data_IF_611878380179
#
_entry.id   IF_611878380179
#
_cell.length_a   1.000
_cell.length_b   1.000
_cell.length_c   1.000
_cell.angle_alpha   90.00
_cell.angle_beta   90.00
_cell.angle_gamma   90.00
#
_symmetry.space_group_name_H-M   'P 1'
#
loop_
_entity.id
_entity.type
_entity.pdbx_description
1 polymer ?
#
# COMPACT_ATOMS: atom_id res chain seq x y z
N UNK A 1 -11.46 21.59 -14.38
CA UNK A 1 -10.48 20.75 -13.43
C UNK A 1 -9.32 21.41 -13.63
N UNK A 2 -8.45 20.93 -14.66
CA UNK A 2 -7.43 21.20 -15.20
C UNK A 2 -6.74 22.61 -14.52
N UNK A 3 -7.15 23.62 -14.98
CA UNK A 3 -6.79 24.98 -14.13
C UNK A 3 -6.42 25.22 -12.42
N UNK A 4 -7.70 24.57 -11.82
CA UNK A 4 -7.31 24.66 -10.41
C UNK A 4 -6.35 23.34 -10.28
N UNK A 5 -6.18 22.27 -10.76
CA UNK A 5 -5.18 21.44 -10.66
C UNK A 5 -3.81 22.23 -10.36
N UNK A 6 -3.66 23.13 -11.32
CA UNK A 6 -2.24 23.23 -11.74
C UNK A 6 -2.12 24.68 -10.41
N UNK A 7 -3.05 25.77 -10.42
CA UNK A 7 -3.22 25.99 -9.05
C UNK A 7 -2.81 25.54 -8.23
N UNK A 8 -3.44 24.64 -7.66
CA UNK A 8 -3.67 23.62 -6.25
C UNK A 8 -2.06 23.24 -6.26
N UNK A 9 -1.79 22.73 -7.12
CA UNK A 9 0.16 22.34 -7.02
C UNK A 9 1.09 22.85 -7.41
N UNK A 10 0.91 23.90 -7.45
CA UNK A 10 2.34 25.26 -7.60
C UNK A 10 1.90 25.47 -6.41
N UNK A 11 0.80 25.73 -5.27
CA UNK A 11 0.74 26.66 -3.92
C UNK A 11 0.90 25.44 -3.26
N UNK A 12 1.05 23.63 -3.87
CA UNK A 12 0.76 22.70 -2.64
C UNK A 12 -0.11 22.41 -2.03
N UNK A 13 -1.22 22.96 -2.30
CA UNK A 13 -2.56 22.73 -1.69
C UNK A 13 -2.87 21.30 -2.15
N UNK A 14 -3.61 20.53 -1.77
CA UNK A 14 -4.34 19.26 -1.23
C UNK A 14 -5.51 19.06 -1.99
N UNK A 15 -5.60 18.87 -3.51
CA UNK A 15 -6.80 18.85 -4.18
C UNK A 15 -7.57 17.59 -4.41
N UNK A 16 -8.55 17.19 -4.29
CA UNK A 16 -9.65 16.79 -4.54
C UNK A 16 -10.73 16.89 -5.38
N UNK A 17 -11.39 16.00 -6.71
CA UNK A 17 -12.20 16.14 -7.24
C UNK A 17 -13.55 14.85 -6.71
N UNK A 18 -14.58 15.43 -6.30
CA UNK A 18 -15.63 14.67 -6.09
C UNK A 18 -16.96 14.87 -7.19
N UNK A 19 -17.60 14.02 -7.91
CA UNK A 19 -18.50 14.58 -8.55
C UNK A 19 -19.47 13.15 -8.63
N UNK A 20 -20.84 13.92 -8.06
CA UNK A 20 -21.89 13.10 -8.78
C UNK A 20 -22.80 13.55 -9.81
N UNK A 21 -23.29 12.26 -10.77
CA UNK A 21 -24.13 12.55 -11.98
C UNK A 21 -25.09 11.41 -12.25
N UNK A 22 -26.23 11.38 -12.04
CA UNK A 22 -27.50 10.96 -11.95
C UNK A 22 -26.65 9.63 -11.40
N UNK A 23 -26.75 7.82 -11.62
CA UNK A 23 -26.18 7.27 -11.04
C UNK A 23 -24.83 6.88 -10.71
N UNK A 24 -23.99 7.78 -11.29
CA UNK A 24 -22.71 7.48 -11.33
C UNK A 24 -21.90 8.49 -10.79
N UNK A 25 -20.80 8.35 -10.30
CA UNK A 25 -20.00 9.27 -9.48
C UNK A 25 -18.34 9.18 -9.68
N UNK A 26 -17.65 9.78 -9.69
CA UNK A 26 -15.71 9.23 -9.04
C UNK A 26 -15.35 10.41 -8.18
N UNK A 27 -14.33 10.06 -7.46
CA UNK A 27 -13.45 10.35 -6.63
C UNK A 27 -11.73 10.74 -7.49
N UNK A 28 -11.27 11.75 -7.27
CA UNK A 28 -9.67 11.84 -7.93
C UNK A 28 -8.58 12.47 -7.15
N UNK A 29 -8.26 11.50 -6.28
CA UNK A 29 -7.10 13.15 -5.55
C UNK A 29 -6.01 13.42 -6.38
N UNK A 30 -6.02 14.94 -6.74
CA UNK A 30 -4.95 15.59 -7.09
C UNK A 30 -3.73 16.28 -5.99
N UNK A 31 -2.61 15.25 -5.98
CA UNK A 31 -1.66 15.97 -5.04
C UNK A 31 -0.38 15.83 -6.40
N UNK A 32 1.06 16.28 -5.83
CA UNK A 32 2.01 15.64 -6.38
C UNK A 32 2.36 14.76 -5.87
N UNK A 33 3.11 14.20 -4.70
CA UNK A 33 3.10 13.52 -4.11
C UNK A 33 2.93 12.93 -2.75
N UNK A 34 2.15 11.99 -2.51
CA UNK A 34 2.39 11.65 -1.09
C UNK A 34 3.25 10.61 -0.43
N UNK A 35 3.79 10.91 0.68
CA UNK A 35 4.45 9.83 1.37
C UNK A 35 3.85 9.77 3.06
N UNK A 36 3.87 8.37 2.78
CA UNK A 36 2.83 7.52 4.15
C UNK A 36 3.78 6.44 4.38
N UNK A 37 3.78 6.84 6.11
CA UNK A 37 4.87 6.26 6.89
C UNK A 37 3.88 4.91 7.72
N UNK A 38 2.78 5.62 8.00
CA UNK A 38 2.03 4.46 8.49
C UNK A 38 0.27 3.94 7.59
N UNK A 39 1.39 3.21 7.09
CA UNK A 39 0.06 2.66 5.45
C UNK A 39 -0.82 1.77 5.97
N UNK A 40 -0.59 0.92 6.93
CA UNK A 40 -1.48 -0.02 7.64
C UNK A 40 -2.10 -0.84 6.72
N UNK A 41 -1.17 -2.02 6.21
CA UNK A 41 -1.21 -2.78 5.09
C UNK A 41 -2.51 -4.03 6.02
N UNK A 42 -4.03 -4.27 5.26
CA UNK A 42 -4.64 -5.55 5.96
C UNK A 42 -3.66 -6.70 5.83
N UNK A 43 -3.03 -6.79 5.83
CA UNK A 43 -2.08 -8.39 5.37
C UNK A 43 -0.58 -8.30 5.40
N UNK A 44 0.35 -8.22 6.52
CA UNK A 44 1.67 -8.06 6.54
C UNK A 44 2.07 -9.21 7.57
N UNK A 45 2.87 -10.09 7.03
CA UNK A 45 3.89 -10.66 7.75
C UNK A 45 4.71 -10.26 8.88
N UNK A 46 4.73 -10.35 10.30
CA UNK A 46 5.22 -10.36 11.15
C UNK A 46 6.99 -10.32 10.91
N UNK A 47 7.64 -9.03 11.75
CA UNK A 47 9.12 -9.46 11.02
C UNK A 47 9.83 -9.84 12.75
N UNK A 48 9.29 -11.15 12.62
CA UNK A 48 9.91 -12.18 13.13
C UNK A 48 12.02 -12.78 12.89
N UNK A 49 12.17 -12.33 12.06
CA UNK A 49 13.13 -12.48 11.64
C UNK A 49 13.48 -13.77 11.75
N UNK A 50 12.95 -15.37 11.55
CA UNK A 50 13.28 -16.57 11.75
C UNK A 50 14.40 -17.11 10.86
N UNK A 51 14.04 -16.24 9.53
CA UNK A 51 14.73 -16.62 8.01
C UNK A 51 16.54 -16.16 8.32
N UNK A 52 16.56 -15.19 9.58
CA UNK A 52 17.63 -14.08 9.53
C UNK A 52 17.67 -13.73 11.32
N UNK A 53 17.99 -14.89 12.26
CA UNK A 53 18.20 -14.53 13.73
C UNK A 53 19.45 -13.70 14.27
N UNK A 54 19.31 -12.53 14.78
CA UNK A 54 20.20 -11.72 15.38
C UNK A 54 21.15 -12.29 16.33
N UNK A 55 21.84 -11.92 17.19
CA UNK A 55 22.89 -12.99 18.11
C UNK A 55 22.20 -12.97 19.62
N UNK A 56 21.36 -11.80 19.82
CA UNK A 56 20.50 -11.91 21.00
C UNK A 56 19.31 -12.76 20.98
N UNK A 57 18.63 -13.04 20.04
CA UNK A 57 17.28 -13.95 19.67
C UNK A 57 18.08 -15.09 19.65
N UNK A 58 19.15 -15.87 18.98
CA UNK A 58 19.93 -17.04 19.05
C UNK A 58 19.85 -17.43 19.94
N UNK A 59 20.77 -16.65 20.83
CA UNK A 59 21.25 -17.18 22.66
C UNK A 59 20.21 -16.61 23.36
N UNK A 60 18.68 -16.42 23.50
CA UNK A 60 17.84 -16.62 24.17
C UNK A 60 17.18 -17.78 23.53
N UNK A 61 17.02 -18.15 22.33
CA UNK A 61 16.30 -19.76 21.94
C UNK A 61 17.49 -20.67 22.41
N UNK A 62 18.76 -20.86 21.96
CA UNK A 62 19.97 -21.67 22.72
C UNK A 62 19.77 -21.87 24.13
N UNK A 63 19.16 -21.11 25.24
CA UNK A 63 19.01 -21.11 26.61
C UNK A 63 17.46 -22.00 27.31
N UNK A 64 17.20 -22.68 26.20
CA UNK A 64 15.74 -23.19 26.24
C UNK A 64 15.34 -24.34 25.74
N UNK A 65 15.57 -25.67 26.83
CA UNK A 65 15.86 -26.76 26.06
C UNK A 65 14.30 -27.51 25.43
N UNK A 66 14.31 -27.62 24.35
CA UNK A 66 13.42 -28.37 23.79
C UNK A 66 13.03 -29.70 24.01
N UNK A 67 13.81 -30.09 24.67
CA UNK A 67 13.49 -31.98 25.29
C UNK A 67 13.34 -31.87 26.75
N UNK A 68 12.81 -30.78 27.34
CA UNK A 68 12.51 -30.97 28.85
C UNK A 68 11.94 -31.72 29.16
N UNK A 69 11.97 -32.35 30.31
CA UNK A 69 10.55 -33.56 30.67
C UNK A 69 9.58 -32.80 31.86
N UNK A 70 9.88 -31.70 32.09
CA UNK A 70 8.33 -30.91 32.42
C UNK A 70 7.24 -30.65 31.41
N UNK A 71 6.21 -31.18 31.04
CA UNK A 71 5.48 -31.08 29.74
C UNK A 71 4.40 -29.36 29.68
N UNK A 72 4.39 -29.06 31.02
CA UNK A 72 3.97 -27.70 31.22
C UNK A 72 5.17 -26.71 30.30
N UNK A 73 6.48 -26.93 30.80
CA UNK A 73 7.57 -26.19 30.02
C UNK A 73 7.53 -25.83 28.52
N UNK A 74 7.55 -27.33 28.29
CA UNK A 74 7.08 -28.07 26.92
C UNK A 74 6.59 -27.24 25.57
N UNK A 75 4.66 -27.78 26.75
CA UNK A 75 3.33 -26.66 26.07
C UNK A 75 4.11 -24.82 26.41
N UNK A 76 4.47 -24.35 26.83
CA UNK A 76 4.62 -23.42 26.76
C UNK A 76 5.82 -22.39 26.77
N UNK A 77 6.09 -23.26 25.44
CA UNK A 77 7.95 -22.78 24.79
C UNK A 77 6.79 -21.77 23.91
N UNK A 78 7.18 -20.39 23.62
CA UNK A 78 7.27 -19.87 22.55
C UNK A 78 7.38 -20.50 21.12
N UNK A 79 6.60 -20.61 20.10
CA UNK A 79 6.66 -21.47 18.96
C UNK A 79 8.06 -20.36 18.14
N UNK A 80 8.04 -18.86 18.53
CA UNK A 80 9.45 -18.36 17.86
C UNK A 80 10.53 -19.28 18.05
N UNK A 81 10.80 -19.60 19.47
CA UNK A 81 11.94 -20.19 19.84
C UNK A 81 12.13 -21.56 19.27
N UNK A 82 10.87 -22.42 19.06
CA UNK A 82 10.68 -23.96 18.25
C UNK A 82 11.19 -23.44 16.71
N UNK A 83 11.20 -21.89 16.56
CA UNK A 83 10.95 -22.21 14.86
C UNK A 83 12.99 -22.06 14.59
N UNK A 84 13.39 -21.14 15.85
CA UNK A 84 14.59 -20.75 15.50
C UNK A 84 15.70 -21.92 15.52
N UNK A 85 15.28 -22.38 16.78
CA UNK A 85 16.05 -23.93 17.13
C UNK A 85 15.68 -25.14 16.04
N UNK A 86 14.28 -25.37 15.32
CA UNK A 86 14.35 -26.68 14.57
C UNK A 86 14.97 -25.77 12.69
N UNK A 87 14.64 -24.38 13.09
CA UNK A 87 15.96 -24.05 11.64
C UNK A 87 17.49 -24.32 11.70
N UNK A 88 17.91 -24.19 13.17
CA UNK A 88 19.50 -24.35 13.29
C UNK A 88 19.77 -25.88 12.76
N UNK A 89 18.62 -26.50 13.72
CA UNK A 89 19.13 -27.90 13.65
C UNK A 89 18.89 -28.70 11.86
N UNK A 90 17.80 -28.30 11.10
CA UNK A 90 17.94 -28.39 9.77
C UNK A 90 19.03 -27.58 8.95
N UNK A 91 19.48 -26.59 9.34
CA UNK A 91 20.35 -26.24 8.58
C UNK A 91 21.93 -26.69 9.05
N UNK A 92 22.12 -27.50 10.19
CA UNK A 92 22.94 -28.11 10.51
C UNK A 92 23.07 -29.49 9.79
N UNK A 93 22.39 -29.90 9.33
CA UNK A 93 21.68 -31.07 8.56
C UNK A 93 22.15 -30.95 6.79
N UNK A 94 21.78 -29.57 6.26
CA UNK A 94 21.68 -29.36 5.13
C UNK A 94 23.00 -28.24 4.85
N UNK A 95 24.00 -28.19 5.17
CA UNK A 95 25.11 -27.66 4.94
C UNK A 95 24.90 -25.46 5.11
N UNK A 96 24.01 -25.65 6.35
CA UNK A 96 24.09 -24.07 6.63
C UNK A 96 22.72 -23.84 6.09
N UNK A 97 21.99 -24.31 4.93
CA UNK A 97 20.82 -23.93 3.93
C UNK A 97 19.27 -23.90 5.12
N UNK A 98 19.04 -23.22 4.96
CA UNK A 98 17.19 -23.09 4.97
C UNK A 98 16.41 -24.17 4.03
N UNK A 99 14.83 -24.58 4.05
CA UNK A 99 14.29 -25.06 3.48
C UNK A 99 13.60 -24.47 2.30
N UNK A 100 14.16 -24.39 1.20
CA UNK A 100 13.44 -23.44 0.08
C UNK A 100 13.04 -24.67 -0.79
N UNK A 101 13.14 -25.91 -1.21
CA UNK A 101 11.70 -26.87 -1.67
C UNK A 101 10.88 -27.04 -1.75
N UNK A 102 9.79 -27.45 -2.56
CA UNK A 102 8.45 -27.66 -1.62
C UNK A 102 8.62 -29.32 -0.87
N UNK A 103 9.52 -29.69 -1.24
CA UNK A 103 9.81 -31.13 -0.43
C UNK A 103 10.32 -31.07 1.05
N UNK A 104 11.55 -30.21 0.76
CA UNK A 104 11.91 -29.83 2.06
C UNK A 104 11.15 -28.77 3.33
N UNK A 105 10.06 -27.97 2.12
CA UNK A 105 9.28 -27.08 3.53
C UNK A 105 8.37 -28.37 3.68
N UNK A 106 7.84 -29.40 3.42
CA UNK A 106 7.16 -30.36 3.70
C UNK A 106 7.82 -31.47 4.87
N UNK A 107 9.18 -31.70 4.85
CA UNK A 107 10.23 -32.03 5.29
C UNK A 107 10.38 -31.21 7.22
N UNK A 108 10.65 -30.17 7.01
CA UNK A 108 10.70 -29.42 7.96
C UNK A 108 9.10 -29.55 8.69
N UNK A 109 8.19 -29.52 8.21
CA UNK A 109 6.92 -29.54 8.88
C UNK A 109 6.91 -31.10 9.47
N UNK A 110 7.10 -31.76 9.04
CA UNK A 110 7.02 -32.99 9.31
C UNK A 110 8.03 -33.05 10.61
N UNK A 111 9.40 -33.06 10.57
CA UNK A 111 10.31 -32.37 11.59
C UNK A 111 9.45 -31.69 13.20
N UNK A 112 8.72 -30.64 12.57
CA UNK A 112 8.27 -29.63 13.66
C UNK A 112 6.56 -31.08 14.19
N UNK A 113 6.14 -31.48 13.28
CA UNK A 113 5.35 -32.43 14.04
C UNK A 113 5.89 -33.38 14.53
N UNK A 114 6.79 -34.63 14.41
CA UNK A 114 7.86 -35.06 14.81
C UNK A 114 8.14 -34.48 16.66
N UNK A 115 8.22 -33.17 16.85
CA UNK A 115 8.64 -32.64 17.68
C UNK A 115 7.63 -32.98 18.94
N UNK A 116 6.28 -32.71 18.72
CA UNK A 116 5.35 -33.08 19.44
C UNK A 116 5.21 -33.93 20.11
N UNK A 117 4.83 -33.44 21.88
CA UNK A 117 4.81 -34.74 22.70
C UNK A 117 3.43 -35.11 22.53
N UNK A 118 2.71 -34.22 22.79
CA UNK A 118 1.21 -34.64 23.01
C UNK A 118 0.45 -34.29 22.11
N UNK A 119 -1.01 -34.08 21.86
CA UNK A 119 -1.83 -34.14 20.66
C UNK A 119 -2.41 -32.32 20.40
N UNK A 120 -2.37 -32.00 22.19
CA UNK A 120 -2.42 -30.73 23.02
C UNK A 120 -1.64 -29.31 22.55
N UNK A 121 -0.66 -29.30 21.68
CA UNK A 121 0.60 -28.80 21.84
C UNK A 121 0.25 -27.66 21.01
N UNK A 122 -0.56 -26.58 21.68
CA UNK A 122 -0.64 -25.65 20.67
C UNK A 122 0.43 -24.85 20.19
N UNK A 123 1.37 -24.32 20.52
CA UNK A 123 2.32 -23.86 20.69
C UNK A 123 3.21 -24.68 19.32
N UNK A 124 3.70 -26.17 19.04
CA UNK A 124 3.89 -26.89 18.24
C UNK A 124 2.40 -26.05 16.88
N UNK A 125 1.59 -26.10 16.61
CA UNK A 125 0.46 -26.50 16.26
C UNK A 125 0.79 -25.18 15.44
N UNK A 126 0.86 -23.70 16.27
CA UNK A 126 1.43 -22.72 15.69
C UNK A 126 2.84 -22.31 15.06
N UNK A 127 3.73 -23.20 15.83
CA UNK A 127 4.79 -23.38 14.97
C UNK A 127 4.82 -23.74 13.92
N UNK A 128 3.97 -24.73 13.17
CA UNK A 128 3.64 -25.71 12.17
C UNK A 128 3.00 -24.93 10.90
N UNK A 129 2.48 -24.05 11.27
CA UNK A 129 1.05 -22.89 10.72
C UNK A 129 2.57 -21.75 10.61
N UNK A 130 3.25 -21.08 11.36
CA UNK A 130 3.88 -20.34 10.96
C UNK A 130 5.18 -20.74 10.34
N UNK A 131 5.51 -21.91 10.04
CA UNK A 131 6.70 -22.06 9.64
C UNK A 131 7.07 -22.14 8.43
N UNK A 132 6.44 -20.90 7.68
CA UNK A 132 6.81 -20.75 6.22
C UNK A 132 7.34 -18.98 6.58
N UNK A 133 7.07 -18.49 7.21
CA UNK A 133 8.06 -17.79 8.06
C UNK A 133 9.48 -18.07 8.26
N UNK A 134 10.00 -19.23 8.27
CA UNK A 134 11.26 -19.41 8.58
C UNK A 134 12.21 -19.36 7.33
N UNK A 135 11.56 -20.00 5.80
CA UNK A 135 11.78 -20.27 5.12
C UNK A 135 11.11 -18.50 3.99
N UNK A 136 10.71 -17.67 4.65
CA UNK A 136 10.32 -16.37 3.98
C UNK A 136 11.82 -16.03 3.07
N UNK A 137 11.49 -15.10 1.86
CA UNK A 137 12.57 -14.45 1.42
C UNK A 137 13.63 -13.16 1.91
N UNK A 138 15.03 -13.50 2.07
CA UNK A 138 15.63 -12.38 3.08
C UNK A 138 15.46 -11.23 2.26
N UNK A 139 15.78 -10.04 2.99
CA UNK A 139 16.10 -8.58 3.24
C UNK A 139 14.50 -7.69 2.59
N UNK A 140 14.32 -6.81 2.11
CA UNK A 140 13.28 -5.82 1.49
C UNK A 140 12.61 -6.09 0.29
N UNK A 141 11.56 -5.89 0.42
CA UNK A 141 10.48 -6.21 -0.71
C UNK A 141 11.00 -5.23 -1.85
N UNK A 142 10.34 -5.64 -2.69
CA UNK A 142 10.74 -4.79 -4.03
C UNK A 142 10.21 -3.20 -4.14
N UNK A 143 9.06 -2.77 -3.40
CA UNK A 143 8.27 -1.88 -3.15
C UNK A 143 9.30 -0.92 -2.41
N UNK A 144 9.90 -1.59 -1.16
CA UNK A 144 10.88 -0.79 -0.22
C UNK A 144 12.12 -0.37 -0.86
N UNK A 145 12.79 -1.26 -1.81
CA UNK A 145 13.92 -1.10 -2.49
C UNK A 145 13.75 -0.21 -3.76
N UNK A 146 12.59 0.22 -4.44
CA UNK A 146 12.50 1.29 -5.12
C UNK A 146 12.06 2.64 -4.23
N UNK A 147 11.64 2.45 -3.54
CA UNK A 147 11.57 3.94 -2.68
C UNK A 147 13.01 4.17 -1.96
N UNK A 148 14.15 3.28 -1.55
CA UNK A 148 15.37 3.70 -1.14
C UNK A 148 15.77 4.03 -2.37
N UNK A 149 16.07 4.00 -3.95
CA UNK A 149 16.77 3.52 -4.83
C UNK A 149 15.87 5.14 -5.79
N UNK A 150 14.94 5.32 -5.11
CA UNK A 150 14.35 6.30 -5.44
C UNK A 150 15.42 7.72 -5.97
N UNK A 151 15.15 8.81 -7.08
CA UNK A 151 15.67 9.99 -7.16
C UNK A 151 15.49 10.66 -6.26
N UNK A 152 14.60 10.99 -5.34
CA UNK A 152 13.87 11.51 -4.06
C UNK A 152 15.35 11.67 -2.91
N UNK A 153 15.57 10.43 -2.64
CA UNK A 153 16.68 10.04 -1.52
C UNK A 153 18.08 10.20 -1.88
N UNK A 154 18.39 11.16 -2.99
CA UNK A 154 19.09 11.88 -2.75
C UNK A 154 18.97 13.20 -2.25
N UNK A 155 18.88 13.46 -0.97
CA UNK A 155 18.39 15.06 -0.59
C UNK A 155 19.46 16.19 -0.38
N UNK A 156 18.72 17.27 -0.15
CA UNK A 156 19.80 18.62 -0.12
C UNK A 156 18.34 19.24 0.62
N UNK A 157 18.91 20.77 0.80
CA UNK A 157 18.30 21.35 1.74
C UNK A 157 16.95 21.75 1.92
N UNK A 158 15.93 21.49 0.19
CA UNK A 158 14.67 21.59 0.27
C UNK A 158 14.20 20.22 0.44
N UNK A 159 15.26 19.16 0.33
CA UNK A 159 14.03 17.56 0.91
C UNK A 159 13.62 17.84 2.23
N UNK A 160 12.31 16.53 1.35
CA UNK A 160 10.91 16.30 3.04
C UNK A 160 11.82 15.73 4.07
N UNK A 161 11.11 16.10 4.95
CA UNK A 161 11.67 14.59 6.43
C UNK A 161 11.42 13.67 6.08
N UNK A 162 10.32 13.08 5.12
CA UNK A 162 10.19 11.82 4.79
C UNK A 162 11.76 11.07 4.52
N UNK A 163 11.95 11.96 2.94
CA UNK A 163 12.73 11.63 2.12
C UNK A 163 14.27 11.62 2.88
N UNK A 164 14.61 12.53 4.00
CA UNK A 164 15.51 12.63 4.66
C UNK A 164 16.04 11.33 5.53
N UNK A 165 14.77 10.71 5.87
CA UNK A 165 14.57 9.64 6.83
C UNK A 165 14.31 8.45 6.14
N UNK A 166 14.26 8.25 5.02
CA UNK A 166 14.38 7.29 3.61
C UNK A 166 16.10 6.95 3.49
N UNK A 167 16.86 8.56 3.20
CA UNK A 167 18.05 8.51 3.43
C UNK A 167 19.13 8.23 4.39
N UNK A 168 18.70 8.39 5.10
CA UNK A 168 19.19 7.79 6.56
C UNK A 168 18.77 6.08 6.37
N UNK A 169 17.64 5.41 6.05
CA UNK A 169 17.29 4.11 5.98
C UNK A 169 17.96 3.50 4.88
N UNK A 170 18.52 4.11 3.72
CA UNK A 170 18.88 3.37 2.67
C UNK A 170 20.79 3.28 3.57
N UNK A 171 20.97 4.00 3.92
CA UNK A 171 22.64 4.06 4.78
C UNK A 171 22.63 2.94 5.59
N UNK A 172 21.46 2.72 6.46
CA UNK A 172 21.35 1.67 7.59
C UNK A 172 21.28 0.10 7.00
N UNK A 173 20.57 0.44 6.04
CA UNK A 173 20.51 -1.18 5.05
C UNK A 173 21.79 -1.98 4.81
N UNK A 174 22.88 -1.00 4.15
CA UNK A 174 23.60 -1.45 3.38
C UNK A 174 25.25 -1.72 4.69
N UNK A 175 24.94 -0.70 6.24
CA UNK A 175 26.03 -0.69 6.93
C UNK A 175 25.49 -1.69 8.08
N UNK A 176 24.63 -1.19 8.76
CA UNK A 176 24.23 -1.60 10.31
C UNK A 176 23.34 -2.91 9.96
N UNK A 177 21.99 -2.74 8.94
CA UNK A 177 21.10 -3.74 8.78
C UNK A 177 21.71 -5.12 8.19
N UNK A 178 22.74 -5.30 7.34
CA UNK A 178 22.72 -6.28 6.62
C UNK A 178 21.88 -6.76 5.61
N UNK A 179 21.04 -5.50 5.16
CA UNK A 179 20.22 -5.99 3.89
C UNK A 179 18.84 -5.53 4.48
N UNK A 180 19.03 -5.79 5.96
CA UNK A 180 17.13 -5.67 6.49
C UNK A 180 17.07 -4.14 6.56
N UNK A 181 16.05 -3.72 6.95
CA UNK A 181 15.55 -2.66 8.01
C UNK A 181 15.24 -2.40 9.01
N UNK A 182 15.30 -1.76 9.57
CA UNK A 182 15.71 -1.55 11.33
C UNK A 182 13.81 -2.47 11.75
N UNK A 183 14.75 -2.96 12.81
CA UNK A 183 13.14 -4.27 13.25
C UNK A 183 12.01 -3.72 13.80
N UNK A 184 10.86 -3.60 13.22
CA UNK A 184 9.34 -3.11 14.10
C UNK A 184 9.42 -3.73 15.49
N UNK A 185 10.01 -4.08 15.97
CA UNK A 185 10.25 -4.73 17.92
C UNK A 185 8.53 -5.29 18.01
N UNK A 186 7.85 -5.08 17.88
CA UNK A 186 6.55 -5.76 18.32
C UNK A 186 6.40 -7.20 17.75
N UNK A 187 5.90 -8.40 18.87
CA UNK A 187 5.80 -9.86 18.41
C UNK A 187 3.86 -9.85 18.16
N UNK A 188 3.46 -10.89 17.70
CA UNK A 188 2.09 -11.32 17.96
C UNK A 188 1.63 -12.14 19.35
N UNK A 189 0.65 -12.25 19.09
CA UNK A 189 -0.03 -12.88 20.78
C UNK A 189 0.78 -14.89 20.33
N UNK A 190 0.68 -15.25 21.48
CA UNK A 190 0.80 -16.38 21.62
C UNK A 190 1.07 -17.55 22.18
N UNK A 191 1.10 -19.04 22.08
CA UNK A 191 0.52 -19.99 23.19
C UNK A 191 2.31 -19.66 23.95
N UNK A 192 2.65 -19.27 24.90
CA UNK A 192 3.71 -19.37 25.75
C UNK A 192 3.86 -18.99 27.26
N UNK A 193 4.52 -19.20 28.52
CA UNK A 193 4.21 -18.56 29.55
C UNK A 193 4.51 -17.16 29.66
N UNK A 194 3.84 -16.70 30.74
CA UNK A 194 3.97 -14.90 30.60
C UNK A 194 5.53 -14.90 30.78
N UNK A 195 6.41 -15.72 31.56
CA UNK A 195 7.72 -15.52 31.45
C UNK A 195 8.75 -15.19 30.57
N UNK A 196 8.65 -16.72 29.66
CA UNK A 196 9.14 -16.75 28.22
C UNK A 196 8.33 -15.27 27.44
N UNK A 197 7.37 -15.25 27.39
CA UNK A 197 6.81 -14.14 26.44
C UNK A 197 7.35 -13.10 26.52
N UNK A 198 7.39 -12.24 27.87
CA UNK A 198 7.92 -11.09 28.12
C UNK A 198 9.39 -10.91 27.58
N UNK A 199 9.93 -12.19 28.27
CA UNK A 199 11.50 -11.79 28.04
C UNK A 199 11.80 -11.95 26.40
N UNK A 200 10.88 -12.68 25.61
CA UNK A 200 10.79 -12.44 23.71
C UNK A 200 10.78 -11.68 23.65
N UNK A 201 9.41 -10.65 23.85
CA UNK A 201 9.23 -8.96 23.93
C UNK A 201 10.55 -8.53 24.10
N UNK A 202 11.22 -8.03 25.18
CA UNK A 202 11.92 -7.61 25.22
C UNK A 202 13.39 -7.59 24.86
N UNK A 203 13.58 -8.94 23.69
CA UNK A 203 14.63 -8.78 23.21
C UNK A 203 14.77 -8.51 21.73
N UNK A 204 12.94 -8.63 21.30
CA UNK A 204 12.87 -7.51 20.00
C UNK A 204 12.96 -5.82 20.08
N UNK A 205 12.25 -5.57 21.08
CA UNK A 205 12.38 -4.12 21.89
C UNK A 205 13.49 -3.46 21.97
N UNK A 206 14.57 -4.26 22.70
CA UNK A 206 16.01 -3.83 22.67
C UNK A 206 16.54 -3.78 21.33
N UNK A 207 16.10 -4.85 20.52
CA UNK A 207 16.85 -4.73 18.93
C UNK A 207 16.14 -3.45 18.30
N UNK A 208 15.10 -3.42 18.36
CA UNK A 208 14.00 -2.02 17.39
C UNK A 208 14.49 -0.76 18.23
N UNK A 209 14.66 -0.58 18.97
CA UNK A 209 15.40 0.43 19.98
C UNK A 209 17.23 0.58 19.53
N UNK A 210 17.82 -0.47 19.60
CA UNK A 210 19.40 -0.18 19.06
C UNK A 210 19.40 0.22 17.11
N UNK A 211 18.50 -0.57 16.83
CA UNK A 211 18.41 0.16 14.99
C UNK A 211 17.42 1.40 14.78
N UNK A 212 17.09 1.73 15.65
CA UNK A 212 16.11 3.63 15.88
C UNK A 212 17.71 4.11 16.44
N UNK A 213 18.33 4.07 17.13
CA UNK A 213 19.61 4.86 17.48
C UNK A 213 20.54 4.73 16.35
N UNK A 214 20.71 3.88 16.00
CA UNK A 214 21.35 3.96 14.29
C UNK A 214 20.77 5.05 13.60
N UNK A 215 19.03 4.82 13.16
CA UNK A 215 18.54 5.86 12.30
C UNK A 215 18.66 7.37 12.55
N UNK A 216 18.69 7.23 13.89
CA UNK A 216 18.19 8.86 14.57
C UNK A 216 19.73 9.31 14.17
N UNK A 217 21.15 8.73 14.16
CA UNK A 217 22.16 9.28 14.27
C UNK A 217 22.51 9.61 12.82
N UNK A 218 22.05 8.55 11.83
CA UNK A 218 22.17 9.15 10.66
C UNK A 218 21.21 10.40 9.78
N UNK A 219 20.14 10.39 10.44
CA UNK A 219 19.39 11.50 10.21
C UNK A 219 19.67 12.80 10.33
N UNK A 220 20.18 12.59 11.44
CA UNK A 220 20.80 13.82 12.65
C UNK A 220 21.87 14.53 11.30
N UNK A 221 23.31 13.83 11.28
CA UNK A 221 24.49 13.65 10.29
C UNK A 221 23.85 14.21 8.66
N UNK A 222 22.73 13.58 8.47
CA UNK A 222 22.67 13.94 6.99
C UNK A 222 22.04 15.17 6.91
N UNK A 223 20.96 15.63 8.07
CA UNK A 223 20.46 16.82 8.20
C UNK A 223 21.51 18.01 8.30
N UNK A 224 22.56 17.81 9.14
CA UNK A 224 23.83 18.64 9.80
C UNK A 224 24.64 18.90 7.83
N UNK A 225 24.61 17.62 6.78
CA UNK A 225 25.46 17.76 5.61
C UNK A 225 24.64 18.56 4.83
N UNK A 226 23.32 18.43 4.66
CA UNK A 226 22.38 19.36 3.78
C UNK A 226 21.94 20.48 4.44
N UNK A 227 22.41 21.11 5.46
CA UNK A 227 22.56 22.47 6.01
C UNK A 227 21.49 22.69 7.13
N UNK A 228 20.48 21.51 7.52
CA UNK A 228 19.67 21.53 8.38
C UNK A 228 19.34 21.44 9.34
N UNK A 229 18.71 22.27 10.64
CA UNK A 229 18.78 21.49 12.23
C UNK A 229 18.80 19.98 12.26
N UNK A 230 19.60 19.27 12.61
CA UNK A 230 19.84 18.23 13.30
C UNK A 230 19.08 18.05 13.93
N UNK A 231 18.10 18.53 14.67
CA UNK A 231 17.20 18.22 15.76
C UNK A 231 15.86 18.50 14.98
N UNK A 232 15.56 18.96 13.66
CA UNK A 232 14.46 19.19 13.02
C UNK A 232 13.34 18.07 13.02
N UNK A 233 13.81 17.05 13.00
CA UNK A 233 13.19 15.71 12.99
C UNK A 233 13.30 14.99 14.40
N UNK A 234 11.40 15.32 14.39
CA UNK A 234 11.54 14.44 16.34
C UNK A 234 12.04 13.27 16.52
N UNK A 235 12.42 13.00 17.76
CA UNK A 235 12.34 11.74 17.83
C UNK A 235 11.64 10.51 18.20
N UNK A 236 10.43 10.95 17.79
CA UNK A 236 8.95 10.46 18.19
C UNK A 236 8.62 9.90 16.35
N UNK A 237 9.00 10.70 15.84
CA UNK A 237 8.43 10.84 14.03
C UNK A 237 9.32 9.46 13.60
N UNK A 238 10.74 9.08 14.08
CA UNK A 238 12.11 8.91 13.65
C UNK A 238 11.57 7.22 13.98
N UNK A 239 11.02 7.29 15.17
CA UNK A 239 10.65 5.99 15.83
C UNK A 239 9.25 5.52 15.31
N UNK A 240 8.52 6.27 14.77
CA UNK A 240 7.01 5.82 14.30
C UNK A 240 7.90 5.20 12.92
N UNK A 241 9.03 6.24 12.01
CA UNK A 241 9.66 5.88 10.79
C UNK A 241 9.90 4.15 11.00
N UNK A 242 11.07 3.78 11.99
CA UNK A 242 11.58 2.64 11.99
C UNK A 242 10.60 1.70 12.19
N UNK A 243 9.75 1.92 13.39
CA UNK A 243 8.97 0.63 13.18
C UNK A 243 8.01 0.49 12.13
N UNK A 244 7.49 1.04 10.59
CA UNK A 244 6.95 1.21 9.66
C UNK A 244 7.33 1.09 8.47
N UNK A 245 9.01 0.78 8.61
CA UNK A 245 9.84 0.52 7.51
C UNK A 245 9.59 0.10 6.46
N UNK A 246 9.27 -0.46 6.12
CA UNK A 246 8.67 -2.12 5.94
C UNK A 246 7.54 -1.98 5.10
N UNK A 247 6.69 -0.81 6.06
CA UNK A 247 5.10 -0.64 5.22
C UNK A 247 5.53 0.33 4.16
N UNK A 248 6.66 1.28 4.37
CA UNK A 248 6.19 2.30 3.86
C UNK A 248 6.11 3.02 2.36
N UNK A 249 4.86 3.99 1.75
CA UNK A 249 4.28 3.49 0.56
C UNK A 249 4.37 5.14 0.40
N UNK A 250 4.91 5.42 -1.13
CA UNK A 250 4.87 6.94 -1.67
C UNK A 250 4.31 6.90 -3.01
N UNK A 251 2.99 7.26 -3.15
CA UNK A 251 2.35 7.68 -4.01
C UNK A 251 2.61 9.02 -4.97
N UNK A 252 2.62 8.81 -6.36
CA UNK A 252 2.73 9.97 -7.18
C UNK A 252 1.26 9.84 -8.24
N UNK A 253 0.72 11.05 -8.16
CA UNK A 253 -0.29 11.31 -8.96
C UNK A 253 -0.36 11.73 -10.52
N UNK A 254 -0.46 11.65 -11.24
CA UNK A 254 -0.33 12.09 -12.57
C UNK A 254 -1.77 13.89 -12.66
N UNK A 255 -0.62 14.58 -13.43
CA UNK A 255 -1.43 15.91 -13.79
C UNK A 255 -2.46 15.65 -14.06
N UNK A 256 -3.92 16.46 -13.96
CA UNK A 256 -5.15 16.17 -14.59
C UNK A 256 -4.95 16.78 -16.19
N UNK A 257 -3.95 17.53 -16.51
CA UNK A 257 -3.69 17.68 -17.83
C UNK A 257 -3.18 16.56 -18.79
N UNK A 258 -1.89 16.28 -17.91
CA UNK A 258 -1.84 14.69 -18.77
C UNK A 258 -2.38 14.15 -19.06
N UNK A 259 -3.49 13.66 -18.05
CA UNK A 259 -4.50 12.56 -18.06
C UNK A 259 -5.58 13.05 -19.45
N UNK A 260 -5.68 14.39 -19.22
CA UNK A 260 -6.36 14.47 -20.73
C UNK A 260 -5.93 14.71 -22.41
N UNK A 261 -4.76 15.07 -22.05
CA UNK A 261 -4.18 15.48 -23.33
C UNK A 261 -2.87 14.66 -23.89
N UNK A 262 -2.38 13.92 -22.78
CA UNK A 262 -1.24 12.76 -23.22
C UNK A 262 -1.76 11.31 -22.69
N UNK A 263 -3.37 10.94 -22.77
CA UNK A 263 -3.32 10.00 -21.98
C UNK A 263 -2.45 8.62 -22.13
N UNK A 264 -2.69 7.43 -21.12
CA UNK A 264 -2.02 6.04 -21.35
C UNK A 264 -3.01 5.49 -22.20
N UNK A 265 -3.09 5.88 -23.61
CA UNK A 265 -3.72 5.11 -24.71
C UNK A 265 -3.97 3.36 -24.43
N UNK A 266 -2.90 2.64 -24.32
CA UNK A 266 -2.73 1.46 -24.46
C UNK A 266 -3.75 0.76 -23.25
N UNK A 267 -3.71 1.39 -22.03
CA UNK A 267 -4.41 1.01 -20.73
C UNK A 267 -5.43 1.77 -20.80
N UNK A 268 -5.89 2.82 -21.57
CA UNK A 268 -7.54 3.35 -21.95
C UNK A 268 -8.16 2.37 -22.81
N UNK A 269 -7.46 2.06 -23.77
CA UNK A 269 -8.03 1.11 -24.58
C UNK A 269 -8.31 -0.52 -24.41
N UNK A 270 -7.34 -1.05 -23.42
CA UNK A 270 -7.46 -2.18 -22.53
C UNK A 270 -9.02 -1.87 -21.27
N UNK A 271 -8.77 -0.93 -20.74
CA UNK A 271 -9.82 -0.75 -19.84
C UNK A 271 -10.94 -0.84 -20.58
N UNK A 272 -11.59 0.02 -22.13
CA UNK A 272 -12.71 -0.15 -22.72
C UNK A 272 -12.75 -1.83 -23.06
N UNK A 273 -12.17 -2.07 -23.16
CA UNK A 273 -12.13 -3.67 -23.62
C UNK A 273 -12.37 -4.72 -22.68
N UNK A 274 -12.15 -4.33 -21.25
CA UNK A 274 -11.89 -5.60 -20.42
C UNK A 274 -13.44 -5.29 -19.59
N UNK A 275 -14.21 -6.72 -19.66
CA UNK A 275 -15.65 -6.83 -18.94
C UNK A 275 -15.65 -6.16 -17.49
N UNK A 276 -14.72 -6.12 -17.02
CA UNK A 276 -14.59 -5.42 -15.51
C UNK A 276 -14.59 -4.24 -15.32
N UNK A 277 -13.93 -3.51 -16.38
CA UNK A 277 -13.89 -2.33 -16.00
C UNK A 277 -14.38 -1.17 -17.09
N UNK A 278 -14.69 -1.50 -18.12
CA UNK A 278 -15.19 -1.38 -19.80
C UNK A 278 -16.56 -0.21 -19.43
N UNK A 279 -17.12 -0.52 -18.18
CA UNK A 279 -18.57 -0.01 -17.81
C UNK A 279 -18.17 1.32 -16.81
N UNK A 280 -17.04 1.03 -16.13
CA UNK A 280 -16.48 2.40 -15.47
C UNK A 280 -15.75 3.34 -16.32
N UNK A 281 -14.68 2.75 -17.29
CA UNK A 281 -14.36 3.96 -18.16
C UNK A 281 -15.38 4.17 -18.84
N UNK A 282 -16.11 3.74 -19.13
CA UNK A 282 -17.09 4.60 -20.00
C UNK A 282 -17.94 5.54 -19.65
N UNK A 283 -18.53 5.44 -18.14
CA UNK A 283 -18.55 6.43 -17.22
C UNK A 283 -17.70 7.45 -17.39
N UNK A 284 -16.54 7.67 -17.25
CA UNK A 284 -15.59 8.40 -17.40
C UNK A 284 -15.59 8.96 -18.13
N UNK A 285 -15.47 8.74 -19.86
CA UNK A 285 -15.31 8.84 -21.22
C UNK A 285 -16.40 10.23 -21.34
N UNK A 286 -17.85 9.41 -20.86
CA UNK A 286 -18.95 10.07 -20.47
C UNK A 286 -19.09 11.30 -19.94
N UNK A 287 -18.43 11.46 -18.47
CA UNK A 287 -18.45 12.45 -17.54
C UNK A 287 -17.45 13.32 -18.61
N UNK A 288 -16.58 13.75 -18.83
CA UNK A 288 -15.54 14.20 -19.89
C UNK A 288 -16.58 14.60 -21.18
N UNK A 289 -16.91 13.70 -21.81
CA UNK A 289 -17.76 14.06 -23.02
C UNK A 289 -19.03 15.04 -22.49
N UNK A 290 -19.39 14.72 -21.42
CA UNK A 290 -20.73 15.86 -21.03
C UNK A 290 -20.28 17.18 -20.42
N UNK A 291 -18.83 17.21 -20.13
CA UNK A 291 -18.43 18.51 -19.82
C UNK A 291 -18.10 19.33 -21.55
N UNK A 292 -17.44 18.73 -22.33
CA UNK A 292 -17.50 19.45 -24.04
C UNK A 292 -19.10 19.73 -24.28
N UNK A 293 -20.41 18.80 -24.43
CA UNK A 293 -21.44 18.82 -24.62
C UNK A 293 -21.76 20.26 -23.69
N UNK A 294 -21.15 20.92 -22.76
CA UNK A 294 -21.89 21.74 -21.86
C UNK A 294 -20.96 23.45 -22.32
N UNK A 295 -20.20 22.50 -22.09
CA UNK A 295 -19.22 23.89 -23.25
C UNK A 295 -19.79 24.49 -24.90
N UNK A 296 -20.54 22.96 -25.60
CA UNK A 296 -20.59 23.49 -26.57
C UNK A 296 -21.92 24.17 -27.14
N UNK A 297 -23.23 23.58 -26.06
CA UNK A 297 -24.47 23.46 -25.89
C UNK A 297 -25.10 25.03 -24.92
N UNK A 298 -24.11 25.04 -23.73
CA UNK A 298 -24.64 25.82 -22.59
C UNK A 298 -25.70 25.21 -21.61
N UNK A 299 -26.12 23.44 -22.03
CA UNK A 299 -26.99 23.06 -21.23
C UNK A 299 -26.14 21.66 -20.76
N UNK A 300 -26.57 20.58 -20.53
CA UNK A 300 -26.29 19.22 -19.96
C UNK A 300 -27.49 18.53 -20.84
N UNK A 301 -26.72 17.53 -21.25
CA UNK A 301 -27.50 16.04 -21.79
C UNK A 301 -28.88 15.83 -20.94
N UNK A 302 -30.08 15.74 -21.58
CA UNK A 302 -31.03 15.31 -21.50
C UNK A 302 -31.91 16.33 -19.63
N UNK A 303 -30.97 17.17 -20.14
CA UNK A 303 -31.64 18.58 -18.98
C UNK A 303 -32.92 18.80 -18.95
N UNK A 304 -33.07 18.83 -20.42
CA UNK A 304 -34.54 19.37 -20.74
C UNK A 304 -35.69 18.37 -21.42
N UNK A 305 -36.88 18.66 -20.72
CA UNK A 305 -37.67 17.57 -21.57
C UNK A 305 -38.10 17.74 -22.84
N UNK A 306 -38.23 16.56 -23.74
CA UNK A 306 -38.52 17.06 -25.48
C UNK A 306 -37.32 17.44 -26.20
N UNK A 307 -36.22 16.65 -25.81
CA UNK A 307 -34.80 16.99 -27.03
C UNK A 307 -34.34 15.70 -26.55
N UNK A 308 -34.35 15.01 -26.08
CA UNK A 308 -34.03 13.67 -25.69
C UNK A 308 -32.51 13.02 -27.08
N UNK A 309 -33.97 13.10 -27.89
CA UNK A 309 -33.27 12.31 -29.18
C UNK A 309 -31.98 12.86 -29.80
N UNK A 310 -32.35 14.30 -29.83
CA UNK A 310 -31.33 15.24 -30.41
C UNK A 310 -29.80 15.23 -29.00
N UNK A 311 -30.15 15.02 -27.89
CA UNK A 311 -28.69 15.24 -26.94
C UNK A 311 -28.08 13.68 -26.97
N UNK A 312 -28.83 13.13 -27.28
CA UNK A 312 -28.25 11.44 -27.55
C UNK A 312 -27.18 11.48 -28.73
N UNK A 313 -27.68 12.01 -30.11
CA UNK A 313 -26.97 11.91 -30.79
C UNK A 313 -25.41 13.24 -30.81
N UNK A 314 -26.25 14.21 -30.18
CA UNK A 314 -24.72 15.29 -29.69
C UNK A 314 -24.09 14.67 -28.60
N UNK A 315 -24.17 14.23 -27.96
CA UNK A 315 -23.55 13.23 -27.17
C UNK A 315 -22.95 12.08 -27.49
N UNK A 316 -23.35 11.21 -28.25
CA UNK A 316 -22.59 10.41 -29.03
C UNK A 316 -20.77 10.87 -30.04
N UNK A 317 -21.86 11.82 -30.57
CA UNK A 317 -20.84 13.05 -31.26
C UNK A 317 -19.46 13.21 -30.23
N UNK A 318 -19.80 13.95 -29.08
CA UNK A 318 -18.88 14.65 -28.42
C UNK A 318 -18.43 12.88 -27.84
N UNK A 319 -18.75 12.03 -27.49
CA UNK A 319 -17.69 10.49 -27.36
C UNK A 319 -16.72 10.68 -28.18
N UNK A 320 -17.31 10.09 -29.44
CA UNK A 320 -16.36 10.02 -30.68
C UNK A 320 -15.18 10.62 -30.79
N UNK A 321 -15.67 12.12 -30.82
CA UNK A 321 -14.78 12.94 -30.59
C UNK A 321 -13.55 12.98 -30.06
N UNK A 322 -14.30 12.89 -28.58
CA UNK A 322 -13.41 12.35 -27.60
C UNK A 322 -12.77 11.41 -27.39
N UNK A 323 -13.02 10.28 -27.79
CA UNK A 323 -11.97 8.88 -28.32
C UNK A 323 -10.66 9.23 -29.15
N UNK A 324 -11.39 9.83 -30.42
CA UNK A 324 -10.41 10.18 -31.11
C UNK A 324 -9.22 11.32 -30.90
N UNK A 325 -9.32 12.46 -29.85
CA UNK A 325 -8.42 13.12 -29.53
C UNK A 325 -7.65 12.59 -28.86
N UNK A 326 -8.22 11.49 -27.84
CA UNK A 326 -7.39 10.40 -26.98
C UNK A 326 -6.63 9.29 -27.71
N UNK A 327 -6.42 9.42 -29.06
CA UNK A 327 -5.84 8.45 -29.68
C UNK A 327 -6.71 7.10 -29.60
N UNK A 328 -7.61 7.16 -29.45
CA UNK A 328 -8.41 5.77 -29.23
C UNK A 328 -9.28 5.29 -30.54
N UNK A 329 -8.65 5.70 -31.56
CA UNK A 329 -9.86 5.09 -32.80
C UNK A 329 -10.13 4.13 -32.84
N UNK A 330 -11.35 4.59 -33.15
CA UNK A 330 -12.04 2.81 -33.20
C UNK A 330 -12.48 2.12 -32.12
N UNK A 331 -12.51 2.34 -30.83
CA UNK A 331 -13.07 1.77 -29.37
C UNK A 331 -14.35 2.75 -29.53
N UNK A 332 -14.90 2.42 -28.22
CA UNK A 332 -16.85 2.48 -28.62
C UNK A 332 -17.38 2.80 -26.90
N UNK A 333 -17.76 3.58 -26.75
CA UNK A 333 -18.76 3.19 -25.80
C UNK A 333 -20.40 3.07 -26.23
N UNK A 334 -20.93 2.18 -25.20
CA UNK A 334 -22.47 1.20 -25.38
C UNK A 334 -22.83 2.19 -25.82
N UNK A 335 -23.82 2.04 -26.26
CA UNK A 335 -25.29 3.01 -26.94
C UNK A 335 -26.03 2.92 -25.68
N UNK A 336 -26.11 1.70 -24.93
CA UNK A 336 -26.67 2.00 -23.65
C UNK A 336 -26.70 2.95 -22.55
N UNK A 337 -24.83 3.05 -22.56
CA UNK A 337 -24.29 3.80 -21.40
C UNK A 337 -24.86 5.80 -22.19
N UNK A 338 -24.82 5.59 -23.37
CA UNK A 338 -25.24 7.04 -24.11
C UNK A 338 -26.15 7.25 -23.48
N UNK A 339 -27.41 6.36 -23.86
CA UNK A 339 -28.80 6.42 -23.39
C UNK A 339 -29.16 7.05 -21.90
N UNK A 340 -28.56 6.37 -21.56
CA UNK A 340 -28.43 6.34 -20.06
C UNK A 340 -27.69 8.10 -19.32
N UNK A 341 -26.78 7.93 -19.86
CA UNK A 341 -26.19 9.16 -19.57
C UNK A 341 -26.99 10.18 -19.46
N UNK A 342 -27.90 10.52 -20.52
CA UNK A 342 -29.04 11.53 -20.88
C UNK A 342 -29.85 11.21 -20.41
N UNK A 343 -30.43 9.99 -20.12
CA UNK A 343 -31.66 9.94 -18.95
C UNK A 343 -30.69 10.42 -17.56
N UNK A 344 -30.15 10.21 -17.38
CA UNK A 344 -29.60 11.22 -15.73
C UNK A 344 -29.78 12.34 -15.70
N UNK A 345 -29.93 13.26 -17.06
CA UNK A 345 -29.75 14.32 -17.02
C UNK A 345 -29.73 15.75 -16.10
N UNK A 346 -28.24 15.11 -15.96
CA UNK A 346 -27.34 16.20 -14.34
C UNK A 346 -28.06 16.19 -13.54
N UNK A 347 -28.99 15.11 -12.91
CA UNK A 347 -29.12 15.07 -11.75
C UNK A 347 -28.46 14.97 -10.88
N UNK A 348 -28.54 15.07 -9.63
CA UNK A 348 -27.46 14.82 -8.38
C UNK A 348 -28.24 13.68 -7.15
N UNK A 349 -28.15 12.67 -7.54
CA UNK A 349 -29.33 11.81 -6.34
C UNK A 349 -28.83 11.67 -5.22
N UNK A 350 -29.26 12.01 -3.85
CA UNK A 350 -28.49 12.27 -2.70
C UNK A 350 -28.35 10.83 -2.33
N UNK A 351 -28.40 9.69 -2.54
CA UNK A 351 -28.03 8.52 -2.06
C UNK A 351 -26.40 7.97 -2.55
N UNK A 352 -26.54 8.63 -4.10
CA UNK A 352 -24.98 8.97 -5.11
C UNK A 352 -23.77 9.80 -4.20
N UNK A 353 -24.58 11.08 -4.15
CA UNK A 353 -23.82 11.81 -3.62
C UNK A 353 -23.54 11.44 -2.13
N UNK A 354 -24.64 11.03 -1.28
CA UNK A 354 -23.99 10.50 -0.01
C UNK A 354 -22.55 9.62 0.07
N UNK A 355 -22.39 8.43 -0.90
CA UNK A 355 -21.46 7.49 -1.49
C UNK A 355 -20.47 7.83 -1.57
N UNK A 356 -20.60 9.14 -2.59
CA UNK A 356 -19.57 9.84 -3.18
C UNK A 356 -18.73 10.59 -1.77
N UNK A 357 -19.26 11.03 -1.38
CA UNK A 357 -19.28 12.03 -0.18
C UNK A 357 -18.42 11.06 0.74
N UNK A 358 -19.07 10.25 1.06
CA UNK A 358 -17.88 9.19 2.02
C UNK A 358 -16.72 8.70 1.75
N UNK A 359 -16.59 8.10 0.12
CA UNK A 359 -15.16 7.98 -0.26
C UNK A 359 -14.59 9.05 -0.04
N UNK A 360 -14.95 10.14 -0.75
CA UNK A 360 -14.15 11.63 -0.64
C UNK A 360 -13.50 12.26 0.65
N UNK A 361 -14.46 11.92 1.69
CA UNK A 361 -14.29 12.10 2.83
C UNK A 361 -12.91 11.25 3.35
N UNK A 362 -13.37 10.17 3.25
CA UNK A 362 -11.84 9.06 3.71
C UNK A 362 -10.27 9.12 3.69
N UNK A 363 -10.77 9.51 2.08
CA UNK A 363 -9.58 9.94 1.21
C UNK A 363 -9.13 11.50 1.78
N UNK A 364 -9.75 12.28 1.83
CA UNK A 364 -9.01 13.61 2.75
C UNK A 364 -8.32 13.20 4.17
N UNK A 365 -9.01 12.57 4.71
CA UNK A 365 -8.24 12.04 6.30
C UNK A 365 -7.16 11.06 5.77
N UNK A 366 -7.10 10.59 4.75
CA UNK A 366 -5.72 9.52 4.87
C UNK A 366 -4.45 10.46 4.11
N UNK A 367 -4.89 11.72 3.56
CA UNK A 367 -4.20 13.06 3.00
C UNK A 367 -3.84 13.64 4.21
N UNK A 368 -4.91 13.76 5.07
CA UNK A 368 -4.44 14.78 6.48
C UNK A 368 -3.57 14.24 7.57
N UNK A 369 -3.84 12.89 7.58
CA UNK A 369 -3.44 11.96 8.47
C UNK A 369 -2.09 11.46 8.16
N UNK A 370 -1.71 11.21 6.75
CA UNK A 370 -0.90 10.79 6.19
C UNK A 370 -0.68 9.67 6.69
N UNK A 371 -1.86 9.19 7.13
CA UNK A 371 -2.04 7.03 7.41
C UNK A 371 -2.97 6.40 6.70
N UNK A 372 -2.76 5.73 6.24
CA UNK A 372 -3.16 4.53 5.34
C UNK A 372 -3.02 5.39 4.15
N UNK A 373 -3.29 4.07 2.53
CA UNK A 373 -3.26 4.39 1.31
C UNK A 373 -3.74 5.25 0.47
N UNK A 374 -3.63 6.70 -0.07
CA UNK A 374 -4.98 7.24 -0.62
C UNK A 374 -4.57 6.42 -2.05
N UNK A 375 -6.08 6.30 -2.64
CA UNK A 375 -5.87 6.14 -3.92
C UNK A 375 -5.52 6.98 -4.97
N UNK A 376 -4.43 5.65 -5.48
CA UNK A 376 -3.81 6.35 -6.98
C UNK A 376 -4.35 5.90 -7.89
N UNK A 377 -5.43 6.92 -8.96
CA UNK A 377 -6.37 7.51 -10.03
C UNK A 377 -7.09 7.89 -9.94
N UNK A 378 -8.31 7.17 -10.64
CA UNK A 378 -9.72 7.87 -10.69
C UNK A 378 -10.76 6.68 -10.23
N UNK A 379 -11.38 7.02 -8.96
CA UNK A 379 -12.53 5.93 -8.33
C UNK A 379 -13.94 6.09 -9.69
N UNK A 380 -14.44 5.51 -9.93
CA UNK A 380 -15.35 5.35 -10.42
C UNK A 380 -16.39 4.51 -10.31
N UNK A 381 -18.01 4.89 -9.73
CA UNK A 381 -19.19 4.41 -9.13
C UNK A 381 -20.07 4.02 -10.19
N UNK A 382 -20.62 2.84 -10.13
CA UNK A 382 -21.83 2.29 -10.95
C UNK A 382 -22.96 2.22 -9.88
N UNK A 383 -23.72 3.33 -9.71
CA UNK A 383 -24.69 2.61 -9.30
C UNK A 383 -26.09 2.29 -9.52
N UNK A 384 -25.87 1.55 -11.07
CA UNK A 384 -26.89 1.07 -11.67
C UNK A 384 -26.74 -0.91 -11.02
N UNK A 385 -25.64 -0.86 -11.29
CA UNK A 385 -24.65 -2.44 -10.75
C UNK A 385 -24.40 -2.63 -9.19
N UNK A 386 -23.92 -1.53 -8.68
CA UNK A 386 -23.84 -1.17 -7.29
C UNK A 386 -22.12 -1.65 -7.59
N UNK A 387 -21.50 -1.84 -8.51
CA UNK A 387 -19.66 -1.73 -8.76
C UNK A 387 -19.11 -0.38 -8.35
N UNK A 388 -17.71 -0.40 -8.57
CA UNK A 388 -16.98 0.79 -8.22
C UNK A 388 -15.51 0.26 -8.86
N UNK A 389 -14.91 1.20 -9.96
CA UNK A 389 -13.29 0.61 -10.18
C UNK A 389 -12.74 2.06 -9.97
N UNK A 390 -10.96 1.24 -9.90
CA UNK A 390 -10.07 2.36 -9.72
C UNK A 390 -9.03 2.21 -11.01
N UNK A 391 -9.23 3.53 -11.73
CA UNK A 391 -8.54 3.77 -12.87
C UNK A 391 -7.49 4.36 -12.37
N UNK A 392 -6.63 3.46 -13.19
CA UNK A 392 -5.04 4.40 -13.31
C UNK A 392 -4.77 4.93 -14.71
N UNK A 393 -5.23 6.51 -14.86
CA UNK A 393 -5.58 7.23 -15.62
C UNK A 393 -4.22 7.79 -16.75
#
# INVERSE_FOLDING_TARGET
MVKLDKICREANVLLIFARSYGLTGFVRNSVKEHAVIESKPDHFLDDLRLNNPWPELKRFAESIDLKVADPVAHKHTPYVVILVKMAEEWAKAHGGALPSTRDEKKEFKELLKAGMVAIDEDNYREAIEASFKVFAPRGISSDLLQIIHDSCSEVDSNSSDFWVMVAALKEFIVNEGGGEAPLEGSIPDMTSSTELYVNLQKIYLAKAEADFLVIQQRVKSILKRIGRDPDSISKTMIKSFCKNARKLKVCRYRLIEDEFSNPAVPEVQKYLTDEEYSVAMGFYILLRAVDRFSANYNSFPGQFEGEMDEDISRLKTAVVGLLNDLGCNGSTVTEDLINEMCRFGASELHAVAAFIGGIASQEVIKLITKQFVPMVGTFIFNGIDQKSQLLAL
#
